data_IF_651876474914
#
_entry.id   IF_651876474914
#
_cell.length_a   1.000
_cell.length_b   1.000
_cell.length_c   1.000
_cell.angle_alpha   90.00
_cell.angle_beta   90.00
_cell.angle_gamma   90.00
#
_symmetry.space_group_name_H-M   'P 1'
#
loop_
_entity.id
_entity.type
_entity.pdbx_description
1 polymer ?
#
# COMPACT_ATOMS: atom_id res chain seq x y z
N UNK A 1 -30.59 -25.41 -15.95
CA UNK A 1 -29.68 -24.17 -15.76
C UNK A 1 -29.22 -23.92 -14.15
N UNK A 2 -27.93 -24.71 -14.21
CA UNK A 2 -27.97 -24.69 -12.25
C UNK A 2 -26.84 -23.59 -12.47
N UNK A 3 -27.16 -22.28 -11.70
CA UNK A 3 -26.28 -21.19 -11.55
C UNK A 3 -25.70 -21.88 -10.39
N UNK A 4 -24.17 -21.96 -10.53
CA UNK A 4 -23.13 -22.34 -9.36
C UNK A 4 -22.70 -21.23 -8.99
N UNK A 5 -23.81 -20.62 -7.76
CA UNK A 5 -23.56 -19.79 -6.47
C UNK A 5 -22.10 -20.40 -6.20
N UNK A 6 -20.68 -19.55 -6.52
CA UNK A 6 -19.69 -19.54 -6.12
C UNK A 6 -19.84 -18.75 -4.93
N UNK A 7 -18.92 -19.86 -3.41
CA UNK A 7 -18.98 -19.33 -2.06
C UNK A 7 -18.22 -17.69 -2.06
N UNK A 8 -18.25 -16.87 -1.85
CA UNK A 8 -18.06 -15.64 -2.21
C UNK A 8 -17.06 -15.42 -0.71
N UNK A 9 -15.44 -15.51 -1.37
CA UNK A 9 -14.73 -15.53 -0.17
C UNK A 9 -13.62 -13.96 -0.81
N UNK A 10 -13.25 -13.87 0.54
CA UNK A 10 -12.92 -12.77 0.58
C UNK A 10 -11.51 -12.09 -0.52
N UNK A 11 -11.60 -10.90 -1.04
CA UNK A 11 -10.57 -10.75 -2.27
C UNK A 11 -9.15 -10.70 -1.59
N UNK A 12 -7.99 -10.86 -3.20
CA UNK A 12 -6.71 -11.03 -2.75
C UNK A 12 -6.07 -9.40 -2.25
N UNK A 13 -5.37 -9.71 -1.40
CA UNK A 13 -4.54 -8.07 -1.70
C UNK A 13 -3.09 -8.72 -2.09
N UNK A 14 -2.73 -7.86 -3.26
CA UNK A 14 -1.53 -8.47 -4.26
C UNK A 14 -0.73 -6.84 -3.98
N UNK A 15 0.50 -6.83 -3.19
CA UNK A 15 1.66 -6.02 -3.02
C UNK A 15 2.52 -5.88 -4.36
N UNK A 16 3.04 -4.71 -4.93
CA UNK A 16 3.96 -5.08 -5.72
C UNK A 16 5.16 -3.86 -5.13
N UNK A 17 6.24 -4.20 -5.09
CA UNK A 17 7.26 -3.65 -4.28
C UNK A 17 8.99 -4.08 -5.04
N UNK A 18 9.61 -3.22 -5.01
CA UNK A 18 10.79 -2.94 -5.55
C UNK A 18 11.46 -1.55 -5.67
N UNK A 19 12.88 -1.40 -6.02
CA UNK A 19 13.20 -0.05 -5.85
C UNK A 19 12.63 1.42 -7.31
N UNK A 20 13.53 2.48 -7.18
CA UNK A 20 12.29 3.31 -7.77
C UNK A 20 13.37 3.00 -9.26
N UNK A 21 11.88 3.38 -10.11
CA UNK A 21 11.97 3.34 -11.78
C UNK A 21 11.77 1.64 -11.87
N UNK A 22 11.64 0.71 -11.53
CA UNK A 22 11.63 -1.02 -11.51
C UNK A 22 10.29 -1.31 -12.18
N UNK A 23 9.26 -0.11 -12.88
CA UNK A 23 8.21 -0.37 -13.20
C UNK A 23 7.00 -0.73 -12.34
N UNK A 24 7.10 -0.76 -11.06
CA UNK A 24 5.42 -1.22 -10.40
C UNK A 24 4.71 -0.91 -11.05
N UNK A 25 4.67 0.73 -11.16
CA UNK A 25 3.16 1.38 -11.63
C UNK A 25 2.56 1.24 -12.67
N UNK A 26 3.26 0.57 -14.10
CA UNK A 26 2.79 0.12 -14.76
C UNK A 26 2.46 -1.49 -15.02
N UNK A 27 3.26 -2.17 -14.30
CA UNK A 27 2.45 -3.80 -14.05
C UNK A 27 1.67 -3.43 -12.32
N UNK A 28 1.29 -2.88 -11.86
CA UNK A 28 -0.20 -2.68 -10.81
C UNK A 28 -1.31 -1.60 -12.16
N UNK A 29 -0.57 -1.28 -12.90
CA UNK A 29 -2.42 -0.93 -13.86
C UNK A 29 -2.64 -2.20 -14.76
N UNK A 30 -1.11 -2.78 -15.13
CA UNK A 30 -1.96 -4.07 -16.11
C UNK A 30 -2.19 -5.14 -15.57
N UNK A 31 -2.49 -5.28 -14.38
CA UNK A 31 -2.30 -6.34 -13.73
C UNK A 31 -3.99 -6.13 -13.29
N UNK A 32 -4.32 -4.30 -13.08
CA UNK A 32 -5.45 -3.90 -12.91
C UNK A 32 -6.74 -4.44 -13.97
N UNK A 33 -6.23 -3.68 -14.81
CA UNK A 33 -7.07 -3.70 -16.06
C UNK A 33 -6.97 -5.61 -16.72
N UNK A 34 -5.90 -6.42 -16.54
CA UNK A 34 -6.27 -7.91 -16.66
C UNK A 34 -6.85 -8.54 -15.86
N UNK A 35 -7.66 -8.16 -14.68
CA UNK A 35 -8.21 -9.05 -13.78
C UNK A 35 -9.76 -8.38 -13.71
N UNK A 36 -9.95 -6.94 -13.83
CA UNK A 36 -10.78 -6.16 -14.52
C UNK A 36 -11.67 -6.68 -15.56
N UNK A 37 -10.57 -6.97 -16.48
CA UNK A 37 -11.17 -7.92 -17.96
C UNK A 37 -11.73 -9.48 -17.34
N UNK A 38 -11.23 -10.01 -16.67
CA UNK A 38 -11.69 -11.16 -16.24
C UNK A 38 -13.25 -11.06 -15.05
N UNK A 39 -13.79 -10.02 -14.92
CA UNK A 39 -14.54 -9.93 -14.58
C UNK A 39 -14.61 -9.58 -13.36
N UNK A 40 -13.15 -10.25 -12.57
CA UNK A 40 -12.78 -9.46 -11.06
C UNK A 40 -12.91 -8.62 -10.41
N UNK A 41 -13.89 -8.47 -8.99
CA UNK A 41 -13.94 -7.53 -8.42
C UNK A 41 -12.72 -6.71 -7.99
N UNK A 42 -11.75 -5.42 -8.38
CA UNK A 42 -10.75 -5.64 -8.49
C UNK A 42 -10.55 -3.65 -8.61
N UNK A 43 -9.45 -3.27 -7.38
CA UNK A 43 -9.23 -2.05 -7.34
C UNK A 43 -7.71 -2.01 -7.26
N UNK A 44 -7.26 -0.60 -7.71
CA UNK A 44 -5.63 -0.25 -7.81
C UNK A 44 -5.44 1.09 -6.82
N UNK A 45 -4.47 0.75 -5.66
CA UNK A 45 -4.07 1.74 -4.46
C UNK A 45 -2.86 2.02 -4.89
N UNK A 46 -2.28 2.89 -3.93
CA UNK A 46 -0.82 3.20 -3.94
C UNK A 46 -0.90 3.37 -2.34
N UNK A 47 0.64 3.30 -1.92
CA UNK A 47 1.30 4.40 -0.88
C UNK A 47 2.14 5.00 -0.97
N UNK A 48 2.64 6.22 -0.40
CA UNK A 48 1.64 6.80 0.62
C UNK A 48 0.82 7.63 -0.66
N UNK A 49 -0.11 7.92 0.62
CA UNK A 49 -1.73 8.11 -0.06
C UNK A 49 -1.86 9.64 0.23
N UNK A 50 -0.95 10.49 -0.59
CA UNK A 50 -0.74 11.77 -1.27
C UNK A 50 -2.15 12.88 -0.43
N UNK A 51 -3.39 12.10 -1.09
CA UNK A 51 -4.61 13.07 -0.60
C UNK A 51 -5.24 13.36 1.02
N UNK A 52 -4.89 12.59 1.86
CA UNK A 52 -4.45 12.60 3.20
C UNK A 52 -3.83 13.40 3.95
N UNK A 53 -4.30 14.27 5.08
CA UNK A 53 -3.11 14.87 5.65
C UNK A 53 -1.96 14.81 5.97
N UNK A 54 -1.84 13.75 6.34
CA UNK A 54 -0.56 12.94 6.70
C UNK A 54 0.25 12.59 5.41
N UNK A 55 -0.25 12.49 3.98
CA UNK A 55 -0.71 12.03 2.36
C UNK A 55 0.22 13.67 2.03
N UNK A 56 -0.13 14.62 2.46
CA UNK A 56 0.54 16.38 2.05
C UNK A 56 1.57 16.44 3.01
N UNK A 57 2.02 16.07 4.09
CA UNK A 57 2.99 16.01 4.90
C UNK A 57 4.21 15.17 4.71
N UNK A 58 3.86 13.92 4.11
CA UNK A 58 5.12 13.20 3.49
C UNK A 58 5.68 13.84 2.44
N UNK A 59 4.40 14.26 1.32
CA UNK A 59 4.77 14.95 0.06
C UNK A 59 5.53 16.30 -0.24
N UNK A 60 5.38 17.20 0.97
CA UNK A 60 6.35 18.25 1.72
C UNK A 60 7.39 17.63 1.64
N UNK A 61 7.60 16.98 2.61
CA UNK A 61 9.24 15.69 3.22
C UNK A 61 9.87 15.63 1.68
N UNK A 62 9.19 15.13 1.31
CA UNK A 62 9.84 14.03 0.07
C UNK A 62 10.34 15.44 -1.36
N UNK A 63 9.08 16.36 -1.11
CA UNK A 63 10.47 17.67 -1.82
C UNK A 63 11.27 18.21 -1.27
N UNK A 64 11.63 17.98 -0.06
CA UNK A 64 12.71 18.75 0.41
C UNK A 64 11.93 20.11 0.99
N UNK A 65 10.80 20.03 0.82
CA UNK A 65 10.16 21.41 1.69
C UNK A 65 9.92 21.60 2.96
N UNK A 66 10.19 20.73 3.99
CA UNK A 66 10.31 20.46 4.84
C UNK A 66 11.26 19.56 5.81
N UNK A 67 11.81 19.76 6.52
CA UNK A 67 13.00 19.18 7.20
C UNK A 67 12.52 18.28 8.51
N UNK A 68 11.92 16.85 8.07
CA UNK A 68 11.82 16.18 9.61
C UNK A 68 12.76 14.95 9.82
N UNK A 69 12.48 15.09 11.09
CA UNK A 69 13.36 13.84 11.72
C UNK A 69 13.12 12.46 11.07
N UNK A 70 14.41 11.63 10.93
CA UNK A 70 13.67 10.26 10.33
C UNK A 70 12.69 9.05 10.45
N UNK A 71 12.44 9.61 12.50
CA UNK A 71 11.70 8.80 12.62
C UNK A 71 10.92 9.40 12.80
N UNK A 72 10.64 10.32 12.57
CA UNK A 72 9.25 11.53 12.35
C UNK A 72 8.56 10.78 11.16
N UNK A 73 9.39 11.00 10.16
CA UNK A 73 8.63 10.75 8.56
C UNK A 73 9.04 9.02 8.46
N UNK A 74 9.38 8.14 9.45
CA UNK A 74 8.73 6.56 9.23
C UNK A 74 7.14 6.61 9.91
N UNK A 75 7.08 7.02 10.84
CA UNK A 75 6.09 7.36 11.44
C UNK A 75 4.73 7.77 10.52
N UNK A 76 5.11 8.62 9.56
CA UNK A 76 3.93 9.39 9.08
C UNK A 76 3.61 8.59 7.74
N UNK A 77 4.41 7.58 7.62
CA UNK A 77 4.30 6.33 6.70
C UNK A 77 3.55 5.26 7.09
N UNK A 78 3.83 5.17 8.58
CA UNK A 78 2.88 4.01 8.87
C UNK A 78 2.13 4.23 9.43
N UNK A 79 1.22 5.87 9.82
CA UNK A 79 0.40 6.44 9.70
C UNK A 79 -0.35 6.19 8.63
N UNK A 80 -0.10 6.81 7.58
CA UNK A 80 -0.91 7.02 6.32
C UNK A 80 -1.15 5.86 6.17
N UNK A 81 -0.47 4.27 6.05
CA UNK A 81 -1.54 2.97 5.66
C UNK A 81 -2.13 3.06 6.81
N UNK A 82 -2.20 3.40 8.56
CA UNK A 82 -2.96 3.05 9.35
C UNK A 82 -4.89 3.73 8.96
N UNK A 83 -4.62 4.98 8.89
CA UNK A 83 -5.92 5.41 7.98
C UNK A 83 -6.44 4.85 7.25
N UNK A 84 -5.81 3.75 6.42
CA UNK A 84 -6.59 3.24 5.03
C UNK A 84 -7.47 1.52 5.71
N UNK A 85 -6.74 1.25 6.58
CA UNK A 85 -6.78 -0.23 6.88
C UNK A 85 -8.03 -0.64 7.17
N UNK A 86 -9.10 0.10 7.57
CA UNK A 86 -10.22 -0.40 7.74
C UNK A 86 -10.98 -0.80 6.41
N UNK A 87 -10.52 0.53 5.61
CA UNK A 87 -11.12 0.49 4.67
C UNK A 87 -10.81 -0.69 3.64
N UNK A 88 -9.80 -1.27 3.51
CA UNK A 88 -9.01 -2.21 3.15
C UNK A 88 -9.52 -3.49 3.54
N UNK A 89 -9.62 -3.72 4.83
CA UNK A 89 -10.36 -4.45 5.26
C UNK A 89 -11.38 -4.85 4.64
N UNK A 90 -12.08 -3.71 5.05
CA UNK A 90 -13.84 -3.83 4.58
C UNK A 90 -13.87 -4.21 3.11
N UNK A 91 -13.12 -4.01 2.14
CA UNK A 91 -12.86 -3.96 0.75
C UNK A 91 -12.96 -5.87 0.56
N UNK A 92 -11.70 -6.29 1.18
CA UNK A 92 -11.09 -7.24 1.12
C UNK A 92 -12.24 -7.97 1.67
N UNK A 93 -12.96 -7.81 2.34
CA UNK A 93 -14.10 -8.95 3.43
C UNK A 93 -15.22 -9.06 2.06
N UNK A 94 -15.37 -7.81 1.80
CA UNK A 94 -16.68 -7.44 0.49
C UNK A 94 -16.22 -8.01 -0.99
N UNK A 95 -15.07 -9.22 -0.81
CA UNK A 95 -14.45 -9.99 -2.06
C UNK A 95 -13.59 -9.07 -3.12
N UNK A 96 -13.81 -7.74 -3.08
CA UNK A 96 -12.68 -7.00 -3.72
C UNK A 96 -11.40 -7.06 -3.65
N UNK A 97 -10.23 -7.27 -4.49
CA UNK A 97 -9.22 -7.74 -4.95
C UNK A 97 -8.81 -6.52 -4.52
N UNK A 98 -7.55 -5.76 -4.06
CA UNK A 98 -6.37 -5.20 -4.10
C UNK A 98 -5.49 -5.13 -4.77
N UNK A 99 -5.14 -4.20 -5.77
CA UNK A 99 -3.30 -4.15 -6.49
C UNK A 99 -2.90 -2.53 -5.44
N UNK A 100 -2.02 -3.26 -5.17
CA UNK A 100 -1.12 -2.24 -4.01
C UNK A 100 0.19 -1.66 -4.70
N UNK A 101 0.25 -0.78 -4.77
CA UNK A 101 1.76 0.02 -4.83
C UNK A 101 2.30 0.38 -3.94
N UNK A 102 3.10 -0.22 -3.75
CA UNK A 102 4.35 -0.04 -2.22
C UNK A 102 3.47 -0.18 -1.19
N UNK A 103 3.50 -0.82 -0.36
CA UNK A 103 3.21 -0.94 1.56
C UNK A 103 3.90 -1.55 2.05
N UNK A 104 3.94 -2.32 3.49
CA UNK A 104 5.11 -2.04 4.29
C UNK A 104 6.35 -1.91 3.91
N UNK A 105 6.70 -2.99 3.20
CA UNK A 105 7.83 -3.07 3.02
C UNK A 105 9.45 -2.13 2.54
N UNK A 106 8.33 -1.38 2.06
CA UNK A 106 9.00 -0.08 1.21
C UNK A 106 9.69 0.95 2.12
N UNK A 107 8.53 1.10 3.47
CA UNK A 107 9.17 2.17 4.95
C UNK A 107 9.97 1.39 5.94
N UNK A 108 10.08 0.17 5.77
CA UNK A 108 11.31 -0.56 6.01
C UNK A 108 12.68 -0.61 5.64
N UNK A 109 12.57 -0.71 4.69
CA UNK A 109 13.60 -0.69 3.82
C UNK A 109 14.08 0.89 2.84
N UNK A 110 13.26 1.78 3.38
CA UNK A 110 14.10 3.29 3.26
C UNK A 110 14.21 3.30 4.27
N UNK A 111 14.09 3.10 5.52
CA UNK A 111 14.15 3.80 6.72
C UNK A 111 15.62 3.13 7.19
N UNK A 112 15.79 1.85 7.00
CA UNK A 112 16.88 0.89 7.31
C UNK A 112 17.95 1.47 6.81
N UNK A 113 17.92 1.79 5.31
CA UNK A 113 18.36 2.46 4.65
C UNK A 113 19.33 3.90 5.16
N UNK A 114 18.61 4.68 5.59
CA UNK A 114 18.97 5.65 6.45
C UNK A 114 19.32 6.00 7.78
N UNK A 115 19.75 4.69 8.25
CA UNK A 115 20.45 4.33 9.60
C UNK A 115 19.63 3.35 10.84
N UNK A 116 18.45 3.67 10.50
CA UNK A 116 17.43 3.17 11.84
C UNK A 116 17.52 1.76 11.92
N UNK A 117 17.48 1.03 13.34
CA UNK A 117 17.65 -0.56 12.99
C UNK A 117 16.37 -1.03 12.77
N UNK A 118 16.76 -1.80 11.83
CA UNK A 118 15.52 -2.68 11.23
C UNK A 118 14.99 -3.64 11.61
N UNK A 119 15.11 -3.87 13.04
CA UNK A 119 13.87 -4.57 14.04
C UNK A 119 12.92 -3.15 14.63
N UNK A 120 13.40 -2.02 14.60
CA UNK A 120 12.14 -1.11 15.33
C UNK A 120 11.65 -0.26 13.77
N UNK A 121 12.27 -0.86 12.68
CA UNK A 121 11.17 -0.38 11.44
C UNK A 121 10.16 -1.74 11.31
N UNK A 122 10.50 -2.71 11.74
CA UNK A 122 9.40 -3.82 11.47
C UNK A 122 8.19 -3.56 12.81
N UNK A 123 8.78 -3.46 13.57
CA UNK A 123 7.75 -3.29 14.96
C UNK A 123 6.57 -2.89 14.80
N UNK A 124 6.81 -1.42 13.85
CA UNK A 124 5.91 -0.21 13.92
C UNK A 124 5.32 -0.36 12.18
N UNK A 125 5.50 -1.52 11.55
CA UNK A 125 4.46 -1.79 10.59
C UNK A 125 3.17 -2.85 10.97
N UNK A 126 2.26 -2.77 9.88
CA UNK A 126 1.26 -3.11 10.36
C UNK A 126 1.69 -5.09 9.98
N UNK A 127 1.22 -6.02 11.01
CA UNK A 127 1.11 -7.40 10.81
C UNK A 127 -0.18 -7.55 10.09
N UNK A 128 -0.26 -7.82 8.51
CA UNK A 128 -1.46 -7.94 7.70
C UNK A 128 -1.96 -9.25 8.24
#
# INVERSE_FOLDING_TARGET
MENGGGKGGRGALIVLEGLDRSGKSSQCARLLSFLEGKGCATEGWRFPDRDTSVGKMISAYLANESQLDDRTIHLLFSANRWEKRSLMESKLLGGTTLVVDRYSYSGVAFSAAKGLDIGWCKVRHIPV
#
